data_IF_461174296780
#
_entry.id   IF_461174296780
#
_cell.length_a   1.000
_cell.length_b   1.000
_cell.length_c   1.000
_cell.angle_alpha   90.00
_cell.angle_beta   90.00
_cell.angle_gamma   90.00
#
_symmetry.space_group_name_H-M   'P 1'
#
loop_
_entity.id
_entity.type
_entity.pdbx_description
1 polymer ?
#
# COMPACT_ATOMS: atom_id res chain seq x y z
N UNK A 1 6.97 -7.36 5.76
CA UNK A 1 6.23 -6.23 6.28
C UNK A 1 6.16 -5.87 7.58
N UNK A 2 6.41 -4.31 7.97
CA UNK A 2 6.29 -3.59 9.01
C UNK A 2 5.14 -4.01 10.18
N UNK A 3 5.10 -3.64 10.96
CA UNK A 3 3.95 -3.70 11.87
C UNK A 3 3.35 -2.23 11.63
N UNK A 4 1.86 -2.27 11.61
CA UNK A 4 0.95 -1.15 11.53
C UNK A 4 1.25 0.39 11.57
N UNK A 5 1.12 1.61 10.98
CA UNK A 5 1.56 2.74 11.65
C UNK A 5 -0.17 3.42 10.82
N UNK A 6 -0.35 4.10 11.94
CA UNK A 6 -1.70 5.35 11.86
C UNK A 6 -1.12 6.19 10.84
N UNK A 7 0.31 6.82 10.95
CA UNK A 7 0.25 7.90 11.10
C UNK A 7 -0.01 9.26 11.45
N UNK A 8 -0.21 10.48 11.00
CA UNK A 8 -0.49 11.58 11.36
C UNK A 8 -1.81 12.06 10.60
N UNK A 9 -2.36 13.17 11.39
CA UNK A 9 -3.66 13.92 10.84
C UNK A 9 -5.02 13.67 11.32
N UNK A 10 -5.82 14.21 11.16
CA UNK A 10 -7.16 14.02 11.44
C UNK A 10 -8.14 13.49 10.37
N UNK A 11 -7.60 12.93 9.72
CA UNK A 11 -8.64 12.02 8.32
C UNK A 11 -8.91 10.61 9.32
N UNK A 12 -10.11 9.70 9.05
CA UNK A 12 -10.36 8.65 9.32
C UNK A 12 -10.09 8.13 7.80
N UNK A 13 -9.31 7.30 7.74
CA UNK A 13 -9.21 6.12 6.48
C UNK A 13 -9.35 4.80 6.49
N UNK A 14 -10.56 4.26 6.20
CA UNK A 14 -10.66 2.96 6.40
C UNK A 14 -9.73 1.72 5.70
N UNK A 15 -8.76 1.29 6.40
CA UNK A 15 -7.57 0.24 5.44
C UNK A 15 -7.81 -0.97 6.17
N UNK A 16 -6.74 -1.94 5.25
CA UNK A 16 -6.49 -2.89 6.13
C UNK A 16 -4.14 -3.20 5.83
N UNK A 17 -4.29 -3.97 7.39
CA UNK A 17 -2.78 -3.99 7.13
C UNK A 17 -2.39 -5.76 7.01
N UNK A 18 -1.62 -6.18 7.00
CA UNK A 18 -1.23 -7.41 7.44
C UNK A 18 -0.77 -7.73 8.77
N UNK A 19 -1.69 -8.04 9.39
CA UNK A 19 -0.93 -8.57 11.14
C UNK A 19 -0.03 -10.16 10.62
N UNK A 20 1.10 -10.57 10.95
CA UNK A 20 2.30 -11.11 11.15
C UNK A 20 1.98 -12.22 11.83
N UNK A 21 1.37 -12.26 12.85
CA UNK A 21 1.28 -13.06 14.54
C UNK A 21 0.01 -13.98 13.75
N UNK A 22 -0.90 -13.29 13.33
CA UNK A 22 -2.32 -14.06 13.25
C UNK A 22 -2.13 -13.93 11.75
N UNK A 23 -1.25 -14.08 10.91
CA UNK A 23 -0.78 -14.37 9.19
C UNK A 23 -2.04 -13.69 8.96
N UNK A 24 -3.30 -12.87 9.13
CA UNK A 24 -3.93 -12.84 8.03
C UNK A 24 -4.16 -11.04 8.22
N UNK A 25 -5.11 -10.80 7.30
CA UNK A 25 -4.88 -8.58 6.81
C UNK A 25 -6.52 -8.40 8.11
N UNK A 26 -6.29 -7.39 8.42
CA UNK A 26 -7.46 -6.52 9.60
C UNK A 26 -7.28 -5.67 9.51
N UNK A 27 -8.43 -4.67 9.34
CA UNK A 27 -8.99 -3.33 9.46
C UNK A 27 -8.00 -2.75 10.58
N UNK A 28 -7.54 -1.53 10.02
CA UNK A 28 -7.16 -0.24 11.17
C UNK A 28 -7.91 0.80 10.14
N UNK A 29 -7.56 2.16 11.13
CA UNK A 29 -7.35 3.89 10.84
C UNK A 29 -6.68 3.96 10.68
N UNK A 30 -6.03 4.39 9.12
CA UNK A 30 -5.45 5.39 8.89
C UNK A 30 -5.50 6.95 8.79
N UNK A 31 -4.06 7.66 9.67
CA UNK A 31 -4.45 9.31 9.81
C UNK A 31 -4.63 10.14 8.83
N UNK A 32 -4.04 9.74 7.58
CA UNK A 32 -4.05 10.65 6.27
C UNK A 32 -2.50 10.48 5.88
N UNK A 33 -1.35 10.89 7.16
CA UNK A 33 -0.22 11.36 6.31
C UNK A 33 0.69 10.23 6.88
N UNK A 34 1.89 10.18 6.08
CA UNK A 34 3.28 9.39 6.49
C UNK A 34 2.69 7.79 6.69
N UNK A 35 3.12 7.09 7.46
CA UNK A 35 3.02 5.64 7.91
C UNK A 35 3.91 4.94 7.49
N UNK A 36 3.27 3.41 6.97
CA UNK A 36 4.21 2.55 5.95
C UNK A 36 3.30 1.97 4.82
N UNK A 37 4.06 1.18 4.35
CA UNK A 37 3.06 0.66 3.44
C UNK A 37 2.46 -0.57 3.71
N UNK A 38 2.77 -1.33 4.64
CA UNK A 38 1.43 -2.39 5.16
C UNK A 38 0.20 -1.68 5.50
N UNK A 39 -0.43 -1.36 4.10
CA UNK A 39 -1.39 -0.51 3.94
C UNK A 39 -2.21 -0.70 3.02
N UNK A 40 -3.30 -0.75 2.56
CA UNK A 40 -3.98 -1.67 1.60
C UNK A 40 -5.42 -1.13 1.43
N UNK A 41 -6.22 -0.66 0.69
CA UNK A 41 -7.52 0.03 0.63
C UNK A 41 -8.55 -1.01 0.32
N UNK A 42 -8.05 -2.18 0.25
CA UNK A 42 -9.57 -3.60 0.31
C UNK A 42 -8.56 -4.90 0.75
N UNK A 43 -9.49 -5.71 1.58
CA UNK A 43 -8.75 -6.56 2.34
C UNK A 43 -8.48 -8.07 1.16
N UNK A 44 -8.79 -7.97 0.04
CA UNK A 44 -8.12 -8.74 -1.14
C UNK A 44 -7.15 -7.99 -1.56
N UNK A 45 -6.94 -6.65 -1.75
CA UNK A 45 -5.65 -6.26 -2.31
C UNK A 45 -4.30 -6.76 -1.24
N UNK A 46 -4.57 -6.69 0.05
CA UNK A 46 -3.99 -7.17 1.40
C UNK A 46 -3.83 -8.63 1.19
N UNK A 47 -4.15 -9.55 0.98
CA UNK A 47 -4.15 -11.06 1.55
C UNK A 47 -3.87 -11.91 -0.53
N UNK A 48 -3.92 -10.74 -1.60
CA UNK A 48 -3.07 -10.71 -2.40
C UNK A 48 -1.84 -10.57 -2.16
N UNK A 49 -1.16 -9.51 -1.56
CA UNK A 49 0.09 -8.76 -1.53
C UNK A 49 0.52 -10.04 -0.63
N UNK A 50 0.36 -10.43 0.84
CA UNK A 50 0.38 -10.95 1.67
C UNK A 50 1.05 -12.55 2.16
N UNK A 51 -0.45 -12.58 1.84
CA UNK A 51 -0.96 -14.38 2.17
C UNK A 51 -0.62 -14.95 1.20
N UNK A 52 0.53 -15.81 1.40
CA UNK A 52 0.87 -16.92 0.38
C UNK A 52 -0.69 -18.06 0.38
N UNK A 53 -0.64 -17.68 -1.26
CA UNK A 53 -1.75 -18.91 -1.15
C UNK A 53 -0.60 -19.95 -1.92
N UNK A 54 -0.86 -21.44 -0.91
CA UNK A 54 -0.06 -22.39 -0.67
C UNK A 54 -1.01 -23.15 -2.16
N UNK A 55 -0.91 -23.22 -3.32
CA UNK A 55 -0.91 -23.67 -4.62
C UNK A 55 -1.21 -22.97 -5.70
N UNK A 56 -1.12 -23.12 -6.85
CA UNK A 56 -1.18 -22.67 -7.96
C UNK A 56 -0.16 -21.18 -8.25
N UNK A 57 0.54 -21.28 -9.48
CA UNK A 57 1.71 -20.43 -9.56
C UNK A 57 1.74 -19.26 -9.62
N UNK A 58 3.05 -17.97 -9.03
CA UNK A 58 2.82 -16.78 -8.79
C UNK A 58 2.46 -16.24 -10.37
N UNK A 59 1.32 -15.06 -10.04
CA UNK A 59 1.42 -14.38 -11.13
C UNK A 59 2.40 -13.53 -10.90
N UNK A 60 3.10 -13.31 -12.39
CA UNK A 60 4.41 -12.64 -12.41
C UNK A 60 3.86 -11.28 -12.39
N UNK A 61 4.81 -10.46 -11.25
CA UNK A 61 4.45 -9.57 -11.19
C UNK A 61 4.16 -8.27 -12.24
N UNK A 62 3.40 -7.60 -12.44
CA UNK A 62 3.59 -6.76 -14.19
C UNK A 62 4.60 -5.68 -13.23
N UNK A 63 5.65 -5.50 -14.30
CA UNK A 63 6.34 -4.04 -14.21
C UNK A 63 5.62 -3.36 -13.83
N UNK A 64 5.51 -2.71 -12.81
CA UNK A 64 5.02 -1.13 -12.43
C UNK A 64 5.81 -0.26 -13.21
N UNK A 65 5.38 0.36 -14.48
CA UNK A 65 5.54 1.16 -15.55
C UNK A 65 5.42 1.82 -14.35
N UNK A 66 6.57 3.19 -14.54
CA UNK A 66 6.26 4.41 -13.66
C UNK A 66 5.26 5.34 -14.12
N UNK A 67 4.21 5.40 -14.13
CA UNK A 67 3.04 6.64 -14.34
C UNK A 67 3.53 7.78 -14.90
N UNK A 68 4.14 7.92 -15.88
CA UNK A 68 4.82 9.41 -16.24
C UNK A 68 3.95 10.77 -16.35
N UNK A 69 4.55 11.15 -14.87
CA UNK A 69 4.32 12.62 -14.74
C UNK A 69 5.31 12.82 -15.22
N UNK A 70 4.63 13.79 -16.52
CA UNK A 70 5.54 14.85 -17.35
C UNK A 70 5.80 16.03 -16.06
N UNK A 71 6.64 16.26 -15.24
CA UNK A 71 7.28 17.43 -15.04
C UNK A 71 7.60 18.55 -16.19
N UNK A 72 7.03 19.52 -16.71
CA UNK A 72 6.86 20.36 -17.64
C UNK A 72 8.18 21.04 -16.60
N UNK A 73 9.30 21.63 -17.72
CA UNK A 73 10.97 21.92 -17.23
C UNK A 73 10.21 23.85 -17.41
N UNK A 74 10.42 24.54 -16.26
CA UNK A 74 9.85 25.73 -16.58
C UNK A 74 10.76 26.54 -17.24
N UNK A 75 11.28 26.80 -18.42
CA UNK A 75 11.86 27.93 -19.33
C UNK A 75 12.59 29.10 -18.74
N UNK A 76 13.76 28.85 -18.33
CA UNK A 76 14.62 30.01 -18.09
C UNK A 76 14.59 31.18 -19.63
N UNK A 77 13.98 32.27 -19.73
CA UNK A 77 14.31 33.05 -21.16
C UNK A 77 13.43 34.83 -20.57
N UNK A 78 14.49 35.41 -19.90
CA UNK A 78 14.97 36.66 -20.50
C UNK A 78 15.71 37.41 -19.53
#
# INVERSE_FOLDING_TARGET
>A
MRPVDAGEGDKEVHVFYYNKQEKKCMPFIYKGEGGNRNRFPTLQECEQRCVKKIGKGKPKRKPHTPSSRGMAQTDKGI
#
